data_IF_719564023068
#
_entry.id   IF_719564023068
#
_cell.length_a   1.000
_cell.length_b   1.000
_cell.length_c   1.000
_cell.angle_alpha   90.00
_cell.angle_beta   90.00
_cell.angle_gamma   90.00
#
_symmetry.space_group_name_H-M   'P 1'
#
loop_
_entity.id
_entity.type
_entity.pdbx_description
1 polymer ?
#
# COMPACT_ATOMS: atom_id res chain seq x y z
N UNK A 1 -2.88 -2.09 -17.48
CA UNK A 1 -2.29 -3.41 -17.98
C UNK A 1 -0.52 -2.37 -18.33
N UNK A 2 0.53 -2.93 -17.60
CA UNK A 2 1.84 -2.68 -17.66
C UNK A 2 2.11 -3.98 -17.92
N UNK A 3 2.71 -4.06 -18.84
CA UNK A 3 3.30 -5.72 -19.18
C UNK A 3 4.72 -5.46 -18.75
N UNK A 4 5.90 -6.97 -18.49
CA UNK A 4 6.85 -7.34 -18.10
C UNK A 4 7.32 -7.95 -16.89
N UNK A 5 8.03 -9.33 -16.81
CA UNK A 5 8.09 -10.21 -16.21
C UNK A 5 9.08 -9.77 -15.01
N UNK A 6 9.23 -11.35 -14.03
CA UNK A 6 9.94 -11.25 -12.77
C UNK A 6 11.09 -9.69 -12.79
N UNK A 7 10.88 -9.25 -11.61
CA UNK A 7 11.91 -8.50 -10.66
C UNK A 7 11.91 -6.59 -11.15
N UNK A 8 11.18 -6.28 -11.08
CA UNK A 8 11.65 -4.72 -11.03
C UNK A 8 11.79 -4.45 -9.88
N UNK A 9 13.39 -4.24 -9.48
CA UNK A 9 14.06 -3.77 -8.53
C UNK A 9 13.80 -2.65 -7.97
N UNK A 10 12.87 -1.81 -9.08
CA UNK A 10 13.18 -0.57 -8.96
C UNK A 10 11.83 0.13 -7.83
N UNK A 11 12.33 0.87 -6.84
CA UNK A 11 11.15 1.62 -6.18
C UNK A 11 10.87 2.74 -7.01
N UNK A 12 9.20 2.54 -6.91
CA UNK A 12 7.95 3.40 -7.50
C UNK A 12 6.93 3.80 -6.10
N UNK A 13 6.99 5.55 -6.64
CA UNK A 13 5.78 5.93 -5.69
C UNK A 13 4.64 5.46 -6.08
N UNK A 14 3.90 5.25 -4.97
CA UNK A 14 2.69 4.71 -5.04
C UNK A 14 1.67 6.05 -4.37
N UNK A 15 0.56 6.46 -5.16
CA UNK A 15 -0.25 7.30 -4.15
C UNK A 15 -1.33 6.06 -3.80
N UNK A 16 -2.04 6.13 -2.31
CA UNK A 16 -2.66 5.37 -2.07
C UNK A 16 -4.09 5.92 -1.02
N UNK A 17 -5.07 6.01 -1.93
CA UNK A 17 -6.33 6.93 -1.18
C UNK A 17 -7.00 6.29 -0.03
N UNK A 18 -6.83 6.71 1.03
CA UNK A 18 -7.19 6.37 2.10
C UNK A 18 -8.74 6.39 2.61
N UNK A 19 -9.43 7.19 1.49
CA UNK A 19 -10.76 7.70 2.18
C UNK A 19 -10.47 8.74 3.29
N UNK A 20 -12.20 9.25 3.68
CA UNK A 20 -11.78 10.09 4.25
C UNK A 20 -12.41 9.85 6.03
N UNK A 21 -11.73 10.18 6.74
CA UNK A 21 -12.09 9.87 8.17
C UNK A 21 -12.04 11.19 9.21
N UNK A 22 -13.04 11.52 10.27
CA UNK A 22 -12.67 12.57 11.08
C UNK A 22 -12.26 12.22 12.26
N UNK A 23 -11.17 12.36 12.76
CA UNK A 23 -10.60 11.93 14.64
C UNK A 23 -9.81 12.66 15.07
N UNK A 24 -10.43 13.08 16.49
CA UNK A 24 -9.27 14.19 17.65
C UNK A 24 -8.84 13.13 18.21
N UNK A 25 -7.10 13.22 17.90
CA UNK A 25 -6.32 12.63 18.59
C UNK A 25 -6.14 13.23 20.23
N UNK A 26 -6.40 12.90 21.29
CA UNK A 26 -6.05 13.57 22.45
C UNK A 26 -5.23 13.00 22.97
N UNK A 27 -4.43 13.81 24.07
CA UNK A 27 -3.11 13.09 24.40
C UNK A 27 -3.37 12.02 25.12
N UNK A 28 -1.70 11.73 24.98
CA UNK A 28 -2.17 9.46 25.46
C UNK A 28 -1.94 9.37 24.49
N UNK A 29 -2.87 9.15 23.36
CA UNK A 29 -3.16 8.75 21.86
C UNK A 29 -2.42 8.39 20.87
N UNK A 30 -1.91 7.43 19.73
CA UNK A 30 -1.44 7.66 18.84
C UNK A 30 -1.94 7.40 17.35
N UNK A 31 -1.42 7.34 16.46
CA UNK A 31 -1.77 7.55 15.23
C UNK A 31 -0.85 6.25 14.99
N UNK A 32 -1.00 5.29 14.15
CA UNK A 32 -0.59 4.08 13.73
C UNK A 32 -0.51 3.85 12.34
N UNK A 33 0.10 3.82 11.51
CA UNK A 33 0.03 3.22 9.97
C UNK A 33 0.30 1.77 9.90
N UNK A 34 -0.89 1.27 9.35
CA UNK A 34 -0.03 -0.37 8.93
C UNK A 34 -0.33 -0.47 7.62
N UNK A 35 0.87 -0.79 6.49
CA UNK A 35 0.82 -1.05 5.43
C UNK A 35 1.44 -2.72 5.39
N UNK A 36 0.83 -3.03 4.56
CA UNK A 36 1.04 -4.61 3.93
C UNK A 36 -0.11 -4.52 2.20
N UNK A 37 0.72 -5.96 1.47
CA UNK A 37 0.01 -6.04 0.12
C UNK A 37 -1.40 -6.78 0.28
N UNK A 38 -1.83 -6.95 1.11
CA UNK A 38 -3.39 -7.57 1.08
C UNK A 38 -4.10 -6.96 2.23
N UNK A 39 -5.75 -6.90 1.93
CA UNK A 39 -6.70 -7.14 2.99
C UNK A 39 -8.21 -7.77 2.37
N UNK A 40 -8.13 -8.90 1.90
CA UNK A 40 -8.83 -10.05 2.23
C UNK A 40 -9.74 -10.02 3.61
N UNK A 41 -10.99 -9.88 3.20
CA UNK A 41 -11.23 -10.18 2.02
C UNK A 41 -12.12 -8.98 1.64
N UNK A 42 -11.81 -7.60 2.25
CA UNK A 42 -12.36 -6.30 1.59
C UNK A 42 -12.12 -6.33 -0.23
N UNK A 43 -10.69 -6.85 -0.44
CA UNK A 43 -10.22 -6.71 -1.97
C UNK A 43 -9.59 -8.15 -2.29
N UNK A 44 -10.00 -8.75 -3.32
CA UNK A 44 -9.05 -9.63 -3.81
C UNK A 44 -8.11 -9.82 -3.84
N UNK A 45 -7.41 -11.35 -3.82
CA UNK A 45 -5.82 -10.86 -3.34
C UNK A 45 -4.77 -10.95 -4.99
N UNK A 46 -3.85 -10.37 -4.36
CA UNK A 46 -3.09 -10.10 -5.98
C UNK A 46 -2.55 -11.44 -6.32
N UNK A 47 -2.60 -11.96 -7.16
CA UNK A 47 -1.89 -13.49 -7.76
C UNK A 47 -0.23 -13.36 -7.82
N UNK A 48 -0.01 -11.79 -7.81
CA UNK A 48 1.61 -11.75 -8.62
C UNK A 48 2.02 -12.29 -9.74
N UNK A 49 1.47 -12.68 -10.68
CA UNK A 49 1.70 -13.11 -11.18
C UNK A 49 1.62 -12.49 -12.89
N UNK A 50 0.76 -11.41 -12.88
CA UNK A 50 0.48 -10.93 -13.57
C UNK A 50 -0.83 -11.29 -14.33
N UNK A 51 -0.92 -12.38 -14.27
CA UNK A 51 -2.57 -12.88 -14.82
C UNK A 51 -3.89 -11.91 -14.26
N UNK A 52 -5.08 -11.94 -15.11
CA UNK A 52 -6.21 -11.78 -14.53
C UNK A 52 -6.79 -12.21 -13.05
N UNK A 53 -7.15 -11.31 -12.49
CA UNK A 53 -7.12 -11.72 -10.52
C UNK A 53 -8.77 -12.72 -10.68
N UNK A 54 -9.50 -12.41 -11.63
CA UNK A 54 -10.67 -13.46 -11.71
C UNK A 54 -10.42 -14.89 -12.51
N UNK A 55 -9.57 -14.99 -13.10
CA UNK A 55 -9.20 -16.05 -13.98
C UNK A 55 -7.82 -17.29 -13.70
N UNK A 56 -7.22 -16.33 -12.99
CA UNK A 56 -5.50 -16.43 -13.07
C UNK A 56 -5.65 -17.98 -11.99
N UNK A 57 -4.88 -18.99 -12.03
CA UNK A 57 -5.24 -20.05 -11.21
C UNK A 57 -3.63 -20.28 -10.19
N UNK A 58 -2.63 -19.40 -11.08
CA UNK A 58 -1.19 -19.41 -10.37
C UNK A 58 -0.95 -18.52 -9.26
N UNK A 59 -0.33 -18.67 -8.74
CA UNK A 59 0.24 -17.92 -7.46
C UNK A 59 1.56 -17.89 -7.01
N UNK A 60 2.02 -16.64 -6.85
CA UNK A 60 3.56 -16.58 -6.74
C UNK A 60 3.88 -15.99 -5.41
N UNK A 61 4.61 -15.76 -4.32
CA UNK A 61 5.03 -15.33 -3.65
C UNK A 61 5.46 -13.92 -3.89
N UNK A 62 5.46 -13.03 -3.24
CA UNK A 62 6.19 -11.59 -3.56
C UNK A 62 7.18 -10.91 -2.81
N UNK A 63 8.10 -11.34 -2.46
CA UNK A 63 8.94 -10.13 -1.92
C UNK A 63 8.58 -8.76 -2.29
N UNK A 64 8.08 -8.03 -0.95
CA UNK A 64 7.68 -6.52 -1.33
C UNK A 64 8.50 -6.03 -0.27
N UNK A 65 8.76 -4.32 -0.78
CA UNK A 65 9.94 -3.22 0.20
C UNK A 65 9.19 -2.39 0.29
N UNK A 66 9.28 -1.48 1.15
CA UNK A 66 8.83 -0.19 1.47
C UNK A 66 10.09 0.75 1.81
N UNK A 67 10.59 1.51 0.53
CA UNK A 67 11.53 2.46 0.96
C UNK A 67 10.97 3.63 2.30
N UNK A 68 11.79 4.15 2.84
CA UNK A 68 11.04 5.11 4.16
C UNK A 68 12.77 5.66 4.50
N UNK A 69 13.47 6.61 3.43
CA UNK A 69 14.89 7.03 3.51
C UNK A 69 14.64 8.45 2.90
N UNK A 70 15.60 8.72 3.44
CA UNK A 70 15.74 10.54 2.84
C UNK A 70 15.34 11.08 1.38
N UNK A 71 16.18 10.13 0.36
CA UNK A 71 15.65 10.29 -0.80
C UNK A 71 14.22 9.70 -1.27
N UNK A 72 13.55 8.69 -0.60
CA UNK A 72 12.41 8.20 -0.72
C UNK A 72 11.53 8.50 0.43
N UNK A 73 11.43 9.71 0.75
CA UNK A 73 10.18 9.63 1.87
C UNK A 73 9.12 9.25 1.74
N UNK A 74 8.66 7.94 1.91
CA UNK A 74 7.53 7.58 2.28
C UNK A 74 6.76 8.50 3.23
N UNK A 75 4.97 8.16 3.05
CA UNK A 75 4.55 9.51 4.01
C UNK A 75 2.78 9.54 4.00
N UNK A 76 2.63 9.63 5.12
CA UNK A 76 0.87 9.50 5.12
C UNK A 76 0.67 11.26 5.07
N UNK A 77 -0.26 11.17 4.19
CA UNK A 77 -0.55 13.00 4.12
C UNK A 77 -1.68 12.81 5.16
N UNK A 78 -2.11 13.87 6.31
CA UNK A 78 -3.00 14.06 7.28
C UNK A 78 -3.61 15.57 6.90
N UNK A 79 -4.91 16.25 6.84
CA UNK A 79 -5.68 16.99 6.82
C UNK A 79 -5.54 17.64 8.23
N UNK A 80 -4.56 18.33 9.16
CA UNK A 80 -4.83 18.59 10.18
C UNK A 80 -5.71 20.04 10.21
N UNK A 81 -6.80 20.20 10.58
CA UNK A 81 -7.89 21.40 11.12
C UNK A 81 -7.46 21.84 12.31
N UNK A 82 -6.85 22.53 12.37
CA UNK A 82 -6.43 23.48 14.27
C UNK A 82 -7.47 24.07 14.56
N UNK A 83 -7.46 24.21 15.61
CA UNK A 83 -8.81 25.07 16.55
C UNK A 83 -7.64 27.09 16.57
#
# INVERSE_FOLDING_TARGET
MVDCPATKTKFAEHAVDLWSTSYVFRAGHRLRVHVTSSSFPRWDRNLNTGEPVDRGTDFRPARQEIAHDAARPSRIVLPVVRD
#
